data_IF_501189550520
#
_entry.id   IF_501189550520
#
_cell.length_a   1.000
_cell.length_b   1.000
_cell.length_c   1.000
_cell.angle_alpha   90.00
_cell.angle_beta   90.00
_cell.angle_gamma   90.00
#
_symmetry.space_group_name_H-M   'P 1'
#
loop_
_entity.id
_entity.type
_entity.pdbx_description
1 polymer ?
#
# COMPACT_ATOMS: atom_id res chain seq x y z
N UNK A 1 3.17 2.02 -5.07
CA UNK A 1 2.88 2.17 -3.62
C UNK A 1 1.49 2.84 -3.49
N UNK A 2 0.62 2.27 -2.85
CA UNK A 2 -0.58 2.94 -2.54
C UNK A 2 -0.70 3.72 -0.83
N UNK A 3 -1.12 4.44 -0.78
CA UNK A 3 -1.79 5.72 0.86
C UNK A 3 -3.01 4.25 0.98
N UNK A 4 -3.34 4.27 1.78
CA UNK A 4 -4.42 3.49 2.59
C UNK A 4 -4.85 4.28 3.98
N UNK A 5 -6.20 3.44 4.33
CA UNK A 5 -6.18 3.97 6.12
C UNK A 5 -6.87 5.35 5.71
N UNK A 6 -6.71 5.65 6.90
CA UNK A 6 -7.13 6.96 7.68
C UNK A 6 -6.94 8.08 6.79
N UNK A 7 -5.93 8.36 6.49
CA UNK A 7 -5.32 9.54 5.91
C UNK A 7 -5.61 9.32 4.18
N UNK A 8 -5.93 8.49 3.59
CA UNK A 8 -6.17 7.83 2.31
C UNK A 8 -8.01 8.15 2.03
N UNK A 9 -8.81 7.57 3.10
CA UNK A 9 -10.58 8.33 3.70
C UNK A 9 -10.36 9.59 3.65
N UNK A 10 -9.45 10.38 4.22
CA UNK A 10 -9.95 11.71 4.69
C UNK A 10 -10.50 11.99 5.71
N UNK A 11 -10.42 10.66 6.61
CA UNK A 11 -11.03 10.67 8.52
C UNK A 11 -10.02 10.95 9.13
N UNK A 12 -8.60 10.90 8.54
CA UNK A 12 -7.46 11.14 9.91
C UNK A 12 -7.24 12.74 10.64
N UNK A 13 -6.61 11.94 11.83
CA UNK A 13 -6.17 13.39 12.87
C UNK A 13 -5.01 13.53 12.74
N UNK A 14 -4.59 14.76 13.19
CA UNK A 14 -3.17 15.48 13.12
C UNK A 14 -2.21 14.17 13.11
N UNK A 15 -2.55 13.50 14.48
CA UNK A 15 -1.47 12.59 14.55
C UNK A 15 -1.24 10.92 14.52
N UNK A 16 -2.61 11.10 13.22
CA UNK A 16 -2.53 9.70 12.97
C UNK A 16 -1.64 9.44 11.82
N UNK A 17 -0.97 7.98 12.11
CA UNK A 17 -0.39 7.04 11.03
C UNK A 17 -0.61 7.84 9.96
N UNK A 18 0.71 7.07 8.66
CA UNK A 18 0.61 7.20 7.24
C UNK A 18 0.79 5.26 7.49
N UNK A 19 -0.29 4.83 6.72
CA UNK A 19 -0.59 3.39 6.05
C UNK A 19 0.12 3.54 5.08
N UNK A 20 1.01 3.03 4.46
CA UNK A 20 1.66 2.90 3.36
C UNK A 20 1.44 1.07 2.79
N UNK A 21 1.03 1.11 1.61
CA UNK A 21 1.23 -0.66 1.13
C UNK A 21 1.99 -0.37 -0.43
N UNK A 22 3.17 -1.01 -0.30
CA UNK A 22 4.28 -1.08 -1.27
C UNK A 22 4.14 -2.69 -1.56
N UNK A 23 4.03 -2.54 -3.20
CA UNK A 23 4.38 -3.79 -3.94
C UNK A 23 5.81 -3.59 -4.95
N UNK A 24 6.48 -4.90 -4.77
CA UNK A 24 7.42 -4.88 -5.15
C UNK A 24 8.55 -5.85 -4.88
N UNK A 25 9.75 -5.93 -5.28
CA UNK A 25 10.60 -7.00 -5.23
C UNK A 25 11.82 -6.36 -4.18
N UNK A 26 12.61 -7.07 -3.81
CA UNK A 26 14.19 -6.85 -3.48
C UNK A 26 13.97 -6.17 -1.81
N UNK A 27 13.28 -6.52 -0.85
CA UNK A 27 13.20 -6.00 0.40
C UNK A 27 12.56 -4.34 0.58
N UNK A 28 11.97 -4.54 -0.56
CA UNK A 28 11.76 -2.41 -0.63
C UNK A 28 10.91 -2.31 0.03
N UNK A 29 9.89 -2.94 1.31
CA UNK A 29 9.50 -2.72 2.66
C UNK A 29 10.37 -2.52 3.55
N UNK A 30 11.21 -3.20 3.77
CA UNK A 30 12.34 -3.12 4.61
C UNK A 30 13.30 -1.89 4.76
N UNK A 31 13.93 -1.50 3.13
CA UNK A 31 14.30 -0.34 2.97
C UNK A 31 13.81 1.07 3.08
N UNK A 32 12.25 0.78 3.41
CA UNK A 32 11.43 2.47 2.99
C UNK A 32 11.36 2.55 4.72
N UNK A 33 11.15 0.93 5.57
CA UNK A 33 10.91 0.96 7.12
C UNK A 33 12.23 2.12 7.45
N UNK A 34 13.58 1.65 6.96
CA UNK A 34 14.66 2.63 7.55
C UNK A 34 15.02 3.69 6.98
N UNK A 35 14.54 3.86 5.84
CA UNK A 35 14.36 5.24 5.31
C UNK A 35 13.22 6.15 5.99
N UNK A 36 12.37 5.69 6.38
CA UNK A 36 11.28 6.74 7.40
C UNK A 36 11.66 6.73 8.61
N UNK A 37 12.30 5.80 9.17
CA UNK A 37 12.96 6.10 10.92
C UNK A 37 14.16 7.20 10.89
N UNK A 38 14.95 6.98 9.74
CA UNK A 38 15.98 8.05 9.72
C UNK A 38 15.89 9.17 9.39
N UNK A 39 14.62 9.41 8.88
CA UNK A 39 14.02 10.85 8.38
C UNK A 39 13.49 11.57 9.62
N UNK A 40 13.52 12.86 9.70
CA UNK A 40 12.97 14.06 10.53
C UNK A 40 11.65 14.12 10.66
N UNK A 41 10.76 13.00 10.08
CA UNK A 41 9.36 13.15 9.66
C UNK A 41 8.62 12.84 11.14
N UNK A 42 7.40 14.20 11.51
CA UNK A 42 6.88 13.97 12.94
C UNK A 42 5.88 13.20 12.64
N UNK A 43 6.21 11.85 11.98
CA UNK A 43 4.91 10.96 11.39
C UNK A 43 5.06 9.27 11.90
N UNK A 44 4.42 8.55 12.02
CA UNK A 44 4.70 6.91 12.13
C UNK A 44 4.26 6.85 10.97
N UNK A 45 5.05 5.10 10.00
CA UNK A 45 4.47 4.86 9.25
C UNK A 45 4.62 3.22 9.26
N UNK A 46 3.49 3.03 8.85
CA UNK A 46 2.87 1.72 9.15
C UNK A 46 2.63 1.07 7.31
N UNK A 47 4.43 -0.06 7.05
CA UNK A 47 4.35 -0.30 5.80
C UNK A 47 3.76 -1.92 5.86
N UNK A 48 3.37 -1.96 5.15
CA UNK A 48 2.85 -3.57 3.87
C UNK A 48 3.58 -3.88 3.32
N UNK A 49 3.57 -4.98 2.95
CA UNK A 49 4.17 -5.74 1.80
C UNK A 49 2.84 -5.81 1.21
N UNK A 50 2.21 -5.56 0.10
CA UNK A 50 1.01 -5.93 -0.56
C UNK A 50 0.82 -7.22 -1.32
N UNK A 51 2.78 -7.67 -1.90
CA UNK A 51 2.85 -8.61 -2.63
C UNK A 51 2.51 -10.28 -1.63
N UNK A 52 2.94 -10.01 -0.37
CA UNK A 52 2.98 -11.24 0.83
C UNK A 52 2.02 -10.95 1.64
N UNK A 53 1.00 -10.10 1.17
CA UNK A 53 -0.16 -10.11 2.36
C UNK A 53 -0.98 -11.07 2.86
N UNK A 54 -1.25 -11.73 3.36
CA UNK A 54 -2.21 -12.92 3.96
C UNK A 54 -3.48 -11.68 4.59
N UNK A 55 -3.51 -11.19 4.82
CA UNK A 55 -4.78 -10.93 5.16
C UNK A 55 -5.64 -10.26 4.39
N UNK A 56 -6.95 -11.05 4.37
CA UNK A 56 -8.01 -10.51 3.04
C UNK A 56 -8.63 -9.34 3.06
N UNK A 57 -8.84 -8.80 5.08
CA UNK A 57 -9.27 -7.31 5.11
C UNK A 57 -8.48 -6.80 4.96
N UNK A 58 -6.99 -6.94 5.32
CA UNK A 58 -6.19 -5.55 4.88
C UNK A 58 -5.85 -5.18 3.22
N UNK A 59 -5.68 -6.40 2.61
CA UNK A 59 -5.79 -6.43 1.23
C UNK A 59 -6.79 -5.57 0.83
N UNK A 60 -8.02 -6.01 1.23
CA UNK A 60 -9.24 -5.47 0.49
C UNK A 60 -9.72 -4.13 1.06
N UNK A 61 -8.71 -3.45 2.18
CA UNK A 61 -8.96 -1.91 2.59
C UNK A 61 -7.86 -1.05 1.62
N UNK A 62 -6.53 -1.77 1.08
CA UNK A 62 -5.60 -1.14 0.31
C UNK A 62 -6.48 -1.04 -1.35
N UNK A 63 -6.86 -2.17 -1.26
CA UNK A 63 -7.92 -2.12 -2.41
C UNK A 63 -8.77 -1.38 -2.86
N UNK A 64 -9.58 -0.72 -1.83
CA UNK A 64 -10.67 -0.59 -1.96
C UNK A 64 -11.02 1.19 -1.41
N UNK A 65 -9.98 1.64 -0.36
CA UNK A 65 -9.58 3.14 0.09
C UNK A 65 -8.14 3.43 -0.73
N UNK A 66 -7.51 2.35 -1.34
CA UNK A 66 -5.64 2.78 -1.09
C UNK A 66 -5.77 3.99 -2.88
N UNK A 67 -5.19 4.96 -2.30
CA UNK A 67 -5.22 6.13 -3.16
C UNK A 67 -3.52 5.89 -3.71
N UNK A 68 -3.73 5.88 -5.10
CA UNK A 68 -2.20 5.77 -5.94
C UNK A 68 -1.11 6.83 -5.80
N UNK A 69 -0.22 6.72 -4.90
CA UNK A 69 1.15 7.69 -5.16
C UNK A 69 1.73 7.06 -6.00
N UNK A 70 2.62 6.65 -6.19
CA UNK A 70 3.06 6.08 -7.11
C UNK A 70 3.56 4.82 -7.33
N UNK A 71 4.10 4.69 -8.94
CA UNK A 71 3.92 3.61 -10.07
C UNK A 71 5.28 3.96 -10.83
N UNK A 72 5.31 2.73 -10.69
CA UNK A 72 6.97 2.33 -11.81
C UNK A 72 6.20 2.16 -13.30
N UNK A 73 6.47 2.61 -14.49
CA UNK A 73 6.15 3.16 -15.44
C UNK A 73 5.87 1.63 -15.97
N UNK A 74 6.47 0.53 -15.94
CA UNK A 74 6.36 -0.77 -16.29
C UNK A 74 5.75 -1.62 -15.11
N UNK A 75 5.24 -1.28 -14.25
CA UNK A 75 5.14 -1.86 -12.82
C UNK A 75 3.64 -2.30 -12.66
N UNK A 76 3.37 -3.59 -13.16
CA UNK A 76 2.05 -4.02 -13.47
C UNK A 76 1.18 -4.32 -11.97
N UNK A 77 1.89 -4.04 -10.81
CA UNK A 77 1.06 -4.55 -9.81
C UNK A 77 -0.26 -3.14 -9.30
N UNK A 78 -0.39 -2.22 -9.95
CA UNK A 78 -1.80 -1.49 -10.23
C UNK A 78 -2.17 -0.49 -11.34
N UNK A 79 -3.40 -1.01 -11.13
CA UNK A 79 -4.04 -0.07 -12.40
C UNK A 79 -4.55 1.32 -11.81
N UNK A 80 -4.88 2.63 -12.47
CA UNK A 80 -5.52 3.50 -12.38
C UNK A 80 -7.09 3.47 -11.50
N UNK A 81 -7.51 2.26 -11.93
CA UNK A 81 -8.72 1.58 -11.26
C UNK A 81 -8.39 0.75 -10.42
N UNK A 82 -8.53 0.94 -9.22
CA UNK A 82 -8.47 -0.32 -8.08
C UNK A 82 -9.21 -1.12 -8.05
N UNK A 83 -9.09 -1.97 -9.35
CA UNK A 83 -9.39 -3.19 -9.77
C UNK A 83 -8.26 -3.96 -9.63
N UNK A 84 -7.91 -4.87 -8.61
CA UNK A 84 -7.33 -5.85 -8.81
C UNK A 84 -7.40 -6.79 -9.79
N UNK A 85 -6.71 -7.16 -10.81
CA UNK A 85 -6.90 -8.00 -12.07
C UNK A 85 -7.03 -9.73 -11.52
N UNK A 86 -8.31 -9.68 -10.81
CA UNK A 86 -8.47 -11.00 -10.60
C UNK A 86 -8.49 -11.77 -11.68
N UNK A 87 -7.08 -12.58 -11.78
CA UNK A 87 -7.44 -13.82 -12.49
C UNK A 87 -8.39 -14.07 -13.19
N UNK A 88 -9.26 -14.54 -14.46
CA UNK A 88 -10.50 -15.44 -14.48
C UNK A 88 -10.26 -16.58 -13.59
N UNK A 89 -10.70 -16.97 -12.69
CA UNK A 89 -10.82 -18.01 -12.09
C UNK A 89 -11.67 -19.71 -12.98
N UNK A 90 -10.91 -19.86 -13.78
CA UNK A 90 -11.53 -21.35 -14.38
C UNK A 90 -12.02 -22.04 -13.61
N UNK A 91 -13.23 -22.13 -13.50
CA UNK A 91 -13.34 -23.74 -12.54
C UNK A 91 -13.27 -25.05 -13.43
N UNK A 92 -13.25 -25.48 -13.56
CA UNK A 92 -13.59 -27.21 -13.57
C UNK A 92 -14.49 -27.99 -13.43
#
# INVERSE_FOLDING_TARGET
MKLFGSRARGDHRAASDIDLAVAGKGGIRERLALAFDESALPYTFDIVDYENLSSARLRHAVDTDGVLLWKKEDGAAWNEKGRSVRQPCTWR
#
